data_IF_019416776604
#
_entry.id   IF_019416776604
#
_cell.length_a   1.000
_cell.length_b   1.000
_cell.length_c   1.000
_cell.angle_alpha   90.00
_cell.angle_beta   90.00
_cell.angle_gamma   90.00
#
_symmetry.space_group_name_H-M   'P 1'
#
loop_
_entity.id
_entity.type
_entity.pdbx_description
1 polymer ?
#
# COMPACT_ATOMS: atom_id res chain seq x y z
N UNK A 1 23.12 -0.22 -6.24
CA UNK A 1 21.93 -0.51 -7.33
C UNK A 1 20.60 -1.46 -6.43
N UNK A 2 19.60 -1.09 -6.23
CA UNK A 2 18.79 -1.76 -5.85
C UNK A 2 17.92 -2.53 -6.51
N UNK A 3 18.02 -3.64 -6.47
CA UNK A 3 17.46 -4.83 -7.04
C UNK A 3 16.36 -5.76 -6.44
N UNK A 4 15.34 -6.04 -6.77
CA UNK A 4 14.49 -6.79 -6.19
C UNK A 4 14.57 -8.51 -6.09
N UNK A 5 14.64 -8.37 -4.48
CA UNK A 5 15.73 -9.97 -4.09
C UNK A 5 13.88 -10.81 -3.35
N UNK A 6 13.30 -11.50 -4.35
CA UNK A 6 11.91 -12.29 -4.28
C UNK A 6 12.70 -13.44 -3.13
N UNK A 7 14.09 -13.82 -3.12
CA UNK A 7 14.92 -14.93 -2.65
C UNK A 7 14.65 -14.93 -1.06
N UNK A 8 14.96 -13.23 -0.72
CA UNK A 8 14.84 -12.99 0.51
C UNK A 8 13.36 -13.30 1.03
N UNK A 9 12.12 -12.05 0.35
CA UNK A 9 11.37 -12.04 0.63
C UNK A 9 10.40 -13.57 1.11
N UNK A 10 11.00 -14.65 0.33
CA UNK A 10 10.69 -16.21 0.07
C UNK A 10 11.36 -16.63 1.55
N UNK A 11 12.59 -16.71 1.54
CA UNK A 11 12.81 -17.09 2.97
C UNK A 11 12.59 -16.59 4.49
N UNK A 12 11.47 -15.51 4.08
CA UNK A 12 11.32 -15.06 5.38
C UNK A 12 9.62 -15.11 5.82
N UNK A 13 9.49 -16.42 4.51
CA UNK A 13 7.87 -16.80 4.65
C UNK A 13 6.58 -15.62 4.09
N UNK A 14 7.55 -15.26 2.88
CA UNK A 14 6.56 -13.93 2.49
C UNK A 14 6.13 -12.71 3.43
N UNK A 15 6.88 -12.42 4.49
CA UNK A 15 6.33 -11.70 5.32
C UNK A 15 6.83 -10.34 4.89
N UNK A 16 5.70 -9.09 5.21
CA UNK A 16 5.59 -7.91 4.79
C UNK A 16 6.84 -7.05 5.73
N UNK A 17 7.38 -7.70 6.60
CA UNK A 17 9.16 -7.36 6.95
C UNK A 17 9.93 -7.02 6.49
N UNK A 18 10.01 -8.06 5.73
CA UNK A 18 10.72 -8.72 4.82
C UNK A 18 10.62 -7.84 3.22
N UNK A 19 9.64 -7.50 3.29
CA UNK A 19 9.02 -7.29 1.69
C UNK A 19 9.51 -5.56 1.38
N UNK A 20 8.74 -4.74 -0.02
CA UNK A 20 9.45 -3.93 -0.47
C UNK A 20 9.10 -2.41 0.53
N UNK A 21 9.30 -1.65 0.63
CA UNK A 21 8.75 -0.22 1.88
C UNK A 21 7.82 0.59 0.84
N UNK A 22 6.87 0.90 1.69
CA UNK A 22 6.02 1.86 1.24
C UNK A 22 5.52 3.16 2.52
N UNK A 23 6.17 4.07 1.94
CA UNK A 23 6.44 5.51 3.39
C UNK A 23 4.87 6.17 3.03
N UNK A 24 4.58 6.60 3.90
CA UNK A 24 2.75 7.37 3.77
C UNK A 24 3.42 8.21 4.75
N UNK A 25 2.65 9.70 4.94
CA UNK A 25 2.38 10.43 5.56
C UNK A 25 1.07 10.83 5.53
N UNK A 26 0.05 10.78 6.28
CA UNK A 26 -0.93 10.54 6.42
C UNK A 26 -1.79 12.03 6.14
N UNK A 27 -1.08 13.04 6.63
CA UNK A 27 -1.93 14.04 6.58
C UNK A 27 -1.25 14.84 5.09
N UNK A 28 -0.58 14.36 4.67
CA UNK A 28 -0.04 14.89 3.17
C UNK A 28 -1.00 15.09 1.57
N UNK A 29 -2.04 16.22 1.77
CA UNK A 29 -2.68 15.79 0.31
C UNK A 29 -2.62 16.04 -0.71
N UNK A 30 -1.05 16.47 -1.02
CA UNK A 30 -0.10 16.70 -2.27
C UNK A 30 -0.05 15.53 -2.88
N UNK A 31 0.23 14.44 -2.56
CA UNK A 31 0.27 13.78 -3.41
C UNK A 31 -0.26 12.42 -2.88
N UNK A 32 -0.89 11.46 -3.67
CA UNK A 32 -1.20 10.12 -3.47
C UNK A 32 -0.59 8.96 -4.27
N UNK A 33 0.13 8.44 -3.27
CA UNK A 33 0.88 7.03 -3.64
C UNK A 33 0.29 5.78 -4.00
N UNK A 34 0.32 5.51 -5.02
CA UNK A 34 -0.60 4.58 -5.51
C UNK A 34 0.30 2.93 -5.52
N UNK A 35 0.69 2.00 -4.95
CA UNK A 35 1.85 0.85 -5.43
C UNK A 35 0.79 -0.04 -5.79
N UNK A 36 1.85 -1.02 -7.02
CA UNK A 36 1.01 -1.41 -7.82
C UNK A 36 1.90 -3.23 -8.00
N UNK A 37 1.46 -3.72 -7.46
CA UNK A 37 2.08 -5.53 -7.42
C UNK A 37 1.09 -6.86 -7.47
N UNK A 38 1.37 -7.82 -8.36
CA UNK A 38 0.78 -8.80 -8.00
C UNK A 38 1.25 -9.56 -6.88
N UNK A 39 1.38 -9.61 -5.96
CA UNK A 39 2.14 -10.21 -4.63
C UNK A 39 1.74 -9.76 -3.39
N UNK A 40 0.70 -8.56 -3.93
CA UNK A 40 -0.02 -7.51 -2.51
C UNK A 40 -1.22 -8.81 -2.49
N UNK A 41 -0.87 -9.03 -1.12
CA UNK A 41 -1.99 -10.11 -0.47
C UNK A 41 -3.16 -9.10 0.20
N UNK A 42 -4.46 -9.57 0.72
CA UNK A 42 -5.35 -8.85 1.77
C UNK A 42 -5.38 -10.09 3.14
N UNK A 43 -3.88 -10.40 3.31
CA UNK A 43 -3.07 -10.80 4.59
C UNK A 43 -2.65 -9.97 5.22
N UNK A 44 -2.71 -10.05 6.52
CA UNK A 44 -1.69 -9.44 7.74
C UNK A 44 -0.89 -10.17 7.80
N UNK A 45 -0.37 -11.50 7.09
CA UNK A 45 1.24 -11.75 7.56
C UNK A 45 1.89 -12.16 6.19
N UNK A 46 0.74 -11.71 5.31
CA UNK A 46 1.58 -12.19 3.99
C UNK A 46 1.40 -11.04 2.82
N UNK A 47 2.37 -10.82 2.62
CA UNK A 47 2.20 -9.04 1.49
C UNK A 47 3.82 -8.81 0.88
N UNK A 48 3.95 -8.89 -0.47
CA UNK A 48 5.21 -7.92 -0.75
C UNK A 48 5.28 -6.34 -0.38
N UNK A 49 4.62 -5.75 0.55
CA UNK A 49 4.52 -4.28 1.01
C UNK A 49 5.16 -4.60 2.18
N UNK A 50 5.70 -3.53 2.71
CA UNK A 50 6.23 -3.59 4.19
C UNK A 50 5.93 -1.77 4.44
N UNK A 51 4.74 -1.38 4.58
CA UNK A 51 4.17 -0.29 4.75
C UNK A 51 5.19 0.53 6.03
N UNK A 52 4.79 1.51 6.04
CA UNK A 52 5.57 2.36 7.05
C UNK A 52 4.53 4.10 6.94
N UNK A 53 3.75 4.47 8.29
CA UNK A 53 3.15 5.45 8.29
C UNK A 53 3.70 6.85 9.32
N UNK A 54 3.48 7.43 9.05
CA UNK A 54 3.23 8.66 10.15
C UNK A 54 2.31 9.72 9.78
N UNK A 55 2.13 10.29 10.78
CA UNK A 55 0.78 11.38 10.86
C UNK A 55 1.16 12.95 10.11
N UNK A 56 2.07 13.13 10.59
CA UNK A 56 2.82 14.29 9.92
C UNK A 56 3.98 14.22 9.35
N UNK A 57 4.53 15.36 8.68
CA UNK A 57 6.36 15.44 8.56
C UNK A 57 7.04 14.82 9.39
N UNK A 58 6.88 15.72 10.70
CA UNK A 58 7.73 16.04 12.49
C UNK A 58 7.55 14.64 12.46
N UNK A 59 6.72 13.77 12.42
CA UNK A 59 6.58 12.40 13.36
C UNK A 59 7.47 11.42 12.50
N UNK A 60 7.78 10.55 13.49
CA UNK A 60 8.82 9.44 13.27
C UNK A 60 7.75 8.60 12.38
N UNK A 61 8.15 8.33 11.09
CA UNK A 61 8.05 6.62 10.68
C UNK A 61 7.32 5.71 11.64
N UNK A 62 6.72 4.83 11.44
CA UNK A 62 6.13 3.46 12.16
C UNK A 62 5.32 2.70 11.30
N UNK A 63 5.96 1.19 11.27
CA UNK A 63 4.93 0.12 10.77
C UNK A 63 3.82 -0.01 10.37
N UNK A 64 3.22 -0.28 10.13
CA UNK A 64 1.88 -0.57 10.15
C UNK A 64 1.15 -1.73 10.32
N UNK A 65 0.38 -2.08 10.99
CA UNK A 65 -0.12 -3.63 11.23
C UNK A 65 -0.57 -4.16 9.82
N UNK A 66 -0.48 -5.27 10.11
CA UNK A 66 -1.08 -6.35 9.30
C UNK A 66 -2.70 -6.25 8.47
N UNK A 67 -3.21 -5.85 9.98
CA UNK A 67 -4.67 -5.30 9.57
C UNK A 67 -4.60 -3.48 9.16
N UNK A 68 -4.04 -3.32 9.63
CA UNK A 68 -3.95 -1.48 9.21
C UNK A 68 -3.28 -1.57 7.26
N UNK A 69 -2.60 -2.85 7.28
CA UNK A 69 -1.90 -2.31 5.80
C UNK A 69 -3.11 -3.11 5.07
N UNK A 70 -4.03 -3.94 5.58
CA UNK A 70 -5.40 -4.54 4.26
C UNK A 70 -6.51 -3.65 4.85
N UNK A 71 -6.29 -2.64 5.52
CA UNK A 71 -7.38 -1.33 5.00
C UNK A 71 -6.94 -0.34 4.17
N UNK A 72 -5.66 -0.68 3.89
CA UNK A 72 -5.09 0.57 2.64
C UNK A 72 -5.79 -0.41 1.16
N UNK A 73 -5.91 -1.67 0.90
CA UNK A 73 -6.02 -2.27 -0.33
C UNK A 73 -7.18 -0.78 -0.70
N UNK A 74 -7.24 -0.90 -2.21
CA UNK A 74 -7.76 -0.22 -2.95
C UNK A 74 -7.96 1.55 -2.67
N UNK A 75 -7.13 1.69 -1.78
CA UNK A 75 -6.88 3.13 -1.61
C UNK A 75 -5.39 3.12 -1.67
N UNK A 76 -4.49 2.96 -1.23
CA UNK A 76 -3.11 3.02 -1.50
C UNK A 76 -2.04 1.53 -2.14
N UNK A 77 -2.97 1.02 -2.21
CA UNK A 77 -2.10 -0.74 -2.15
C UNK A 77 -3.01 -1.51 -3.43
N UNK A 78 -2.67 -1.41 -4.84
CA UNK A 78 -3.18 -2.55 -5.51
C UNK A 78 -3.03 -3.70 -6.18
N UNK A 79 -3.52 -4.89 -5.81
CA UNK A 79 -3.39 -6.23 -6.71
C UNK A 79 -3.51 -6.05 -7.91
N UNK A 80 -1.98 -6.48 -8.78
CA UNK A 80 -2.08 -6.91 -10.37
C UNK A 80 -2.43 -7.75 -10.23
N UNK A 81 -3.70 -8.06 -10.84
CA UNK A 81 -3.68 -9.72 -11.61
C UNK A 81 -2.92 -9.90 -13.31
N UNK A 82 -2.32 -10.44 -13.34
CA UNK A 82 -1.34 -11.08 -14.70
C UNK A 82 -1.92 -10.70 -15.83
N UNK A 83 -3.39 -10.71 -16.40
CA UNK A 83 -3.90 -10.71 -17.44
C UNK A 83 -4.38 -9.68 -17.32
N UNK A 84 -4.62 -8.43 -16.75
CA UNK A 84 -5.92 -7.83 -17.29
C UNK A 84 -5.27 -6.30 -17.51
N UNK A 85 -4.09 -5.58 -17.27
CA UNK A 85 -3.55 -4.74 -17.46
C UNK A 85 -3.28 -4.91 -18.92
N UNK A 86 -2.92 -6.01 -19.32
CA UNK A 86 -2.21 -6.68 -20.84
C UNK A 86 -3.87 -6.73 -21.82
N UNK A 87 -5.02 -7.35 -21.13
CA UNK A 87 -5.76 -7.58 -22.11
C UNK A 87 -6.85 -5.94 -22.79
N UNK A 88 -6.51 -5.08 -21.22
CA UNK A 88 -7.27 -3.30 -20.87
C UNK A 88 -6.25 -2.60 -21.01
N UNK A 89 -6.07 -1.88 -22.03
CA UNK A 89 -4.91 -0.86 -22.30
C UNK A 89 -5.06 0.03 -21.37
N UNK A 90 -6.14 0.67 -20.58
CA UNK A 90 -6.47 1.44 -19.80
C UNK A 90 -6.69 1.28 -18.18
N UNK A 91 -6.22 -0.12 -17.83
CA UNK A 91 -6.61 -0.63 -16.45
C UNK A 91 -5.74 -0.33 -15.30
N UNK A 92 -4.92 0.34 -15.50
CA UNK A 92 -3.84 1.35 -14.51
C UNK A 92 -4.58 2.73 -14.42
N UNK A 93 -5.19 3.35 -15.33
CA UNK A 93 -5.64 4.63 -15.21
C UNK A 93 -7.15 4.19 -14.86
N UNK A 94 -7.87 3.32 -14.60
CA UNK A 94 -9.07 3.08 -14.04
C UNK A 94 -8.78 2.54 -12.97
N UNK A 95 -7.55 1.85 -12.03
CA UNK A 95 -7.47 1.55 -10.74
C UNK A 95 -6.31 3.00 -10.44
N UNK A 96 -6.35 3.89 -10.66
CA UNK A 96 -5.65 5.30 -10.23
C UNK A 96 -6.80 6.19 -9.68
N UNK A 97 -7.66 6.19 -10.72
CA UNK A 97 -8.98 6.86 -10.65
C UNK A 97 -9.89 6.02 -9.52
N UNK A 98 -10.03 4.91 -9.08
CA UNK A 98 -10.52 3.94 -8.18
C UNK A 98 -9.85 4.59 -7.08
N UNK A 99 -9.02 4.38 -6.71
CA UNK A 99 -8.04 4.68 -5.57
C UNK A 99 -8.30 6.52 -4.83
N UNK A 100 -8.27 7.08 -6.31
CA UNK A 100 -8.67 9.24 -6.13
C UNK A 100 -9.93 8.61 -5.12
N UNK A 101 -10.70 8.32 -5.60
CA UNK A 101 -12.16 8.13 -5.48
C UNK A 101 -12.40 7.66 -4.02
N UNK A 102 -11.66 6.42 -4.07
CA UNK A 102 -11.78 5.80 -2.22
C UNK A 102 -11.22 7.17 -1.22
N UNK A 103 -10.39 7.51 -1.76
CA UNK A 103 -9.68 8.20 -0.88
C UNK A 103 -10.19 9.73 -0.36
N UNK A 104 -11.13 10.53 -1.75
CA UNK A 104 -12.02 11.48 -1.30
C UNK A 104 -12.79 10.38 -0.66
N UNK A 105 -13.66 9.24 -1.14
CA UNK A 105 -14.94 9.02 -0.07
C UNK A 105 -14.21 8.62 1.26
N UNK A 106 -13.49 7.92 1.60
CA UNK A 106 -13.32 6.99 2.99
C UNK A 106 -11.70 7.68 3.39
N UNK A 107 -11.11 8.35 2.95
CA UNK A 107 -9.79 8.93 3.91
C UNK A 107 -9.56 10.53 4.10
N UNK A 108 -11.03 11.01 3.82
CA UNK A 108 -10.98 12.62 4.35
C UNK A 108 -10.41 12.86 5.54
N UNK A 109 -11.10 12.41 7.00
CA UNK A 109 -10.78 12.42 8.10
C UNK A 109 -10.10 12.15 8.88
N UNK A 110 -9.56 13.25 9.88
CA UNK A 110 -8.31 12.66 10.54
C UNK A 110 -8.49 11.42 11.89
N UNK A 111 -10.35 11.00 11.75
CA UNK A 111 -10.52 10.02 12.43
C UNK A 111 -10.09 8.91 11.47
N UNK A 112 -10.49 8.46 10.48
CA UNK A 112 -10.10 7.36 9.46
C UNK A 112 -8.84 7.23 9.65
N UNK A 113 -7.56 7.99 9.28
CA UNK A 113 -6.54 8.04 9.35
C UNK A 113 -6.00 7.57 10.76
N UNK A 114 -6.83 8.27 11.95
CA UNK A 114 -5.91 7.55 13.36
C UNK A 114 -5.68 6.10 13.55
N UNK A 115 -6.92 5.00 12.57
CA UNK A 115 -6.85 3.88 12.69
C UNK A 115 -5.40 3.36 11.78
N UNK A 116 -4.93 3.77 11.11
CA UNK A 116 -3.81 3.74 10.51
C UNK A 116 -2.40 3.47 11.06
N UNK A 117 -2.36 4.27 12.22
CA UNK A 117 -1.35 4.68 13.43
C UNK A 117 -1.15 3.80 14.40
N UNK A 118 -1.99 2.21 14.59
CA UNK A 118 -2.61 1.15 15.47
C UNK A 118 -2.04 0.10 14.61
#
# INVERSE_FOLDING_TARGET
ICTDDYGWWRSHEYSPTAGKPLWLTLDDESVHHVFVDDNIHNDESDSIVAVRVRASRDDPFRAASGAATCRLQGLFLVRCPTFEPILKPTWFLQQIQRCEEARASDFRTAAQRAHLLQ
#
